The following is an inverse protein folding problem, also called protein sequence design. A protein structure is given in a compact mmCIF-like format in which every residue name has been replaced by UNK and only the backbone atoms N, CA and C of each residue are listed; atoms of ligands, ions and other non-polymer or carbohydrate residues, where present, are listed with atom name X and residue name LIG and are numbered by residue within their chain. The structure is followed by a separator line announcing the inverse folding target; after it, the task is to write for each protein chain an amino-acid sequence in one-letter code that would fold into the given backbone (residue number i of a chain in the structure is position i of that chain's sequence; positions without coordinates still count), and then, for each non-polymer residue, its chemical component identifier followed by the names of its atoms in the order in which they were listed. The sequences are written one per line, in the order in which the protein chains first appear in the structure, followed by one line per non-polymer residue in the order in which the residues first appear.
data_IF_715278408301
#
_entry.id   IF_715278408301
#
_cell.length_a   1.000
_cell.length_b   1.000
_cell.length_c   1.000
_cell.angle_alpha   90.00
_cell.angle_beta   90.00
_cell.angle_gamma   90.00
#
_symmetry.space_group_name_H-M   'P 1'
#
loop_
_entity.id
_entity.type
_entity.pdbx_description
1 polymer ?
#
# COMPACT_ATOMS: atom_id res chain seq x y z
N UNK A 1 -28.57 9.52 7.56
CA UNK A 1 -28.63 8.74 9.32
C UNK A 1 -28.58 9.99 10.04
N UNK A 2 -29.63 10.71 10.23
CA UNK A 2 -29.54 11.54 11.58
C UNK A 2 -29.17 11.19 12.78
N UNK A 3 -27.94 12.29 13.07
CA UNK A 3 -26.76 11.83 14.09
C UNK A 3 -27.98 12.04 15.47
N UNK A 4 -28.47 11.39 16.27
CA UNK A 4 -28.65 11.37 17.44
C UNK A 4 -27.83 12.45 18.17
N UNK A 5 -28.38 13.66 18.24
CA UNK A 5 -27.12 14.37 19.12
C UNK A 5 -28.34 14.81 20.50
N UNK A 6 -27.20 14.36 21.30
CA UNK A 6 -27.87 14.54 23.00
C UNK A 6 -28.11 15.91 23.32
N UNK A 7 -29.58 16.16 23.80
CA UNK A 7 -29.93 17.43 23.86
C UNK A 7 -29.20 18.35 24.92
N UNK A 8 -28.41 18.10 25.64
CA UNK A 8 -27.26 18.99 26.71
C UNK A 8 -26.04 19.38 25.55
N UNK A 9 -25.69 18.42 24.76
CA UNK A 9 -24.42 18.74 23.85
C UNK A 9 -25.02 19.50 22.58
N UNK A 10 -26.29 19.26 21.78
CA UNK A 10 -26.65 20.10 21.07
C UNK A 10 -27.52 21.63 21.77
N UNK A 11 -27.48 22.14 22.84
CA UNK A 11 -27.31 23.37 23.42
C UNK A 11 -26.25 23.78 23.57
N UNK A 12 -25.01 23.09 23.51
CA UNK A 12 -24.05 23.98 23.88
C UNK A 12 -23.31 24.69 22.77
N UNK A 13 -23.72 23.27 21.63
CA UNK A 13 -23.25 23.75 19.75
C UNK A 13 -24.10 24.89 19.59
N UNK A 14 -25.38 24.98 19.59
CA UNK A 14 -25.79 26.44 19.47
C UNK A 14 -25.36 27.94 19.86
N UNK A 15 -25.06 27.59 20.93
CA UNK A 15 -24.88 29.09 22.04
C UNK A 15 -22.95 28.98 21.78
N UNK A 16 -22.49 27.89 20.98
CA UNK A 16 -20.92 28.25 20.89
C UNK A 16 -20.51 27.55 19.31
N UNK A 17 -21.28 28.49 18.00
CA UNK A 17 -20.67 27.28 16.90
C UNK A 17 -19.44 27.07 16.54
N UNK A 18 -18.55 28.15 17.04
CA UNK A 18 -16.98 28.03 16.94
C UNK A 18 -16.22 26.59 17.49
N UNK A 19 -17.05 25.59 18.22
CA UNK A 19 -16.39 24.77 18.97
C UNK A 19 -16.39 23.49 17.89
N UNK A 20 -17.20 23.46 17.03
CA UNK A 20 -17.02 22.39 16.06
C UNK A 20 -16.41 22.95 15.07
N UNK A 21 -15.54 24.30 14.61
CA UNK A 21 -14.91 24.58 13.38
C UNK A 21 -13.35 24.49 14.35
N UNK A 22 -12.85 23.98 15.59
CA UNK A 22 -11.33 23.58 16.51
C UNK A 22 -10.98 22.21 16.23
N UNK A 23 -12.09 21.59 15.36
CA UNK A 23 -11.85 19.95 15.39
C UNK A 23 -11.61 19.12 16.71
N UNK A 24 -11.35 17.62 16.66
CA UNK A 24 -10.91 17.49 17.62
C UNK A 24 -9.51 17.44 18.29
N UNK A 25 -8.87 17.43 18.99
CA UNK A 25 -7.90 17.25 19.75
C UNK A 25 -7.01 16.25 19.87
N UNK A 26 -5.89 15.70 19.84
CA UNK A 26 -5.62 14.43 20.06
C UNK A 26 -5.98 13.80 20.83
N UNK A 27 -5.77 14.08 22.13
CA UNK A 27 -5.98 13.45 23.28
C UNK A 27 -8.01 13.06 23.03
N UNK A 28 -8.79 13.60 22.74
CA UNK A 28 -10.10 13.55 22.54
C UNK A 28 -10.17 12.27 21.16
N UNK A 29 -9.33 12.49 20.47
CA UNK A 29 -9.09 11.32 19.49
C UNK A 29 -8.71 9.94 19.78
N UNK A 30 -7.46 10.14 20.56
CA UNK A 30 -7.28 8.70 21.38
C UNK A 30 -7.96 7.92 21.84
N UNK A 31 -8.70 8.97 22.88
CA UNK A 31 -9.34 8.12 24.15
C UNK A 31 -10.72 7.60 23.30
N UNK A 32 -11.43 7.90 21.99
CA UNK A 32 -12.40 8.06 21.41
C UNK A 32 -12.12 7.11 19.93
N UNK A 33 -11.01 7.07 19.66
CA UNK A 33 -10.37 6.19 18.54
C UNK A 33 -10.95 4.91 18.64
N UNK A 34 -11.81 4.05 19.73
CA UNK A 34 -12.31 2.91 19.42
C UNK A 34 -14.31 3.17 19.50
N UNK A 35 -14.33 4.30 18.96
CA UNK A 35 -15.49 4.64 19.59
C UNK A 35 -16.05 5.67 17.57
N UNK A 36 -15.35 6.67 17.70
CA UNK A 36 -15.33 7.36 16.82
C UNK A 36 -14.22 6.48 15.34
N UNK A 37 -15.05 6.11 14.38
CA UNK A 37 -14.52 5.25 13.49
C UNK A 37 -13.96 6.76 12.35
N UNK A 38 -13.51 7.31 12.87
CA UNK A 38 -12.17 8.17 11.71
C UNK A 38 -11.80 7.01 11.22
N UNK A 39 -12.50 6.45 10.02
CA UNK A 39 -12.38 5.16 9.20
C UNK A 39 -11.58 5.62 7.98
N UNK A 40 -10.52 4.99 8.25
CA UNK A 40 -8.86 5.01 7.38
C UNK A 40 -9.29 6.29 6.30
N UNK A 41 -9.37 6.96 6.15
CA UNK A 41 -9.59 7.95 4.88
C UNK A 41 -7.82 7.64 3.92
N UNK A 42 -8.52 7.50 3.11
CA UNK A 42 -7.16 7.25 1.83
C UNK A 42 -7.64 7.53 0.69
N UNK A 43 -6.88 7.52 -0.49
CA UNK A 43 -6.85 7.75 -1.69
C UNK A 43 -6.07 6.42 -2.27
N UNK A 44 -7.63 5.35 -2.57
CA UNK A 44 -7.39 4.70 -3.56
C UNK A 44 -7.12 4.53 -4.64
N UNK A 45 -6.01 3.79 -5.42
CA UNK A 45 -5.57 3.51 -6.78
C UNK A 45 -6.17 2.51 -7.69
N UNK A 46 -7.74 2.26 -8.13
CA UNK A 46 -8.30 1.17 -8.60
C UNK A 46 -8.62 1.51 -10.18
N UNK A 47 -8.84 0.51 -11.01
CA UNK A 47 -9.15 1.10 -12.28
C UNK A 47 -8.34 2.21 -13.31
N UNK A 48 -7.24 2.44 -12.74
CA UNK A 48 -7.11 3.29 -13.44
C UNK A 48 -7.93 5.24 -12.76
N UNK A 49 -8.21 4.97 -11.90
CA UNK A 49 -8.88 6.50 -11.40
C UNK A 49 -8.44 6.65 -9.65
N UNK A 50 -8.55 7.63 -9.26
CA UNK A 50 -7.79 8.05 -7.96
C UNK A 50 -9.77 8.06 -6.87
N UNK A 51 -9.61 7.26 -6.10
CA UNK A 51 -11.04 7.10 -5.26
C UNK A 51 -10.74 7.95 -3.91
N UNK A 52 -11.35 8.87 -3.51
CA UNK A 52 -11.49 9.29 -1.87
C UNK A 52 -12.34 7.65 -1.05
N UNK A 53 -11.85 7.18 -0.75
CA UNK A 53 -12.25 6.19 0.64
C UNK A 53 -12.38 6.81 2.18
N UNK A 54 -13.24 6.65 2.76
CA UNK A 54 -13.48 6.59 3.74
C UNK A 54 -14.48 5.78 4.72
N UNK A 55 -14.06 5.05 5.97
CA UNK A 55 -14.16 4.29 6.65
C UNK A 55 -14.65 2.92 5.97
N UNK A 56 -13.34 2.67 4.77
CA UNK A 56 -14.14 1.35 3.57
C UNK A 56 -14.99 1.93 2.82
N UNK A 57 -15.74 2.95 2.36
CA UNK A 57 -16.90 3.20 1.81
C UNK A 57 -15.93 4.66 0.80
N UNK A 58 -16.03 4.38 -0.49
CA UNK A 58 -15.95 5.08 -1.78
C UNK A 58 -16.78 6.27 -1.39
N UNK A 59 -16.22 7.52 -1.48
CA UNK A 59 -17.12 8.81 -1.08
C UNK A 59 -16.75 9.95 -2.59
N UNK A 60 -15.75 9.34 -3.04
CA UNK A 60 -15.68 10.03 -4.62
C UNK A 60 -14.74 9.43 -5.38
N UNK A 61 -14.93 9.72 -6.79
CA UNK A 61 -14.24 9.13 -7.97
C UNK A 61 -13.36 10.85 -8.59
N UNK A 62 -11.95 10.15 -8.59
CA UNK A 62 -11.66 11.47 -9.61
C UNK A 62 -12.35 11.34 -10.82
N UNK A 63 -12.35 12.38 -11.48
CA UNK A 63 -13.23 12.09 -13.09
C UNK A 63 -11.92 12.16 -13.77
N UNK A 64 -10.66 12.93 -13.62
CA UNK A 64 -9.52 12.82 -14.36
C UNK A 64 -8.80 11.72 -13.93
N UNK A 65 -7.86 11.61 -15.04
CA UNK A 65 -6.83 11.08 -14.84
C UNK A 65 -5.98 11.07 -14.07
N UNK A 66 -5.57 11.91 -13.08
CA UNK A 66 -5.11 12.75 -12.70
C UNK A 66 -5.71 13.28 -11.23
N UNK A 67 -4.76 13.63 -10.10
CA UNK A 67 -5.05 14.09 -8.75
C UNK A 67 -3.64 15.12 -8.58
N UNK A 68 -4.03 15.93 -8.28
CA UNK A 68 -3.48 16.98 -7.15
C UNK A 68 -3.33 16.62 -5.83
N UNK A 69 -1.66 16.91 -5.02
CA UNK A 69 -1.72 16.18 -3.67
C UNK A 69 -0.95 17.26 -3.02
N UNK A 70 -0.49 16.89 -1.62
CA UNK A 70 0.10 17.93 -0.97
C UNK A 70 0.78 16.53 -0.37
N UNK A 71 2.14 16.29 -0.23
CA UNK A 71 2.83 15.03 0.13
C UNK A 71 3.25 15.27 2.04
N UNK A 72 2.38 15.12 2.85
CA UNK A 72 2.45 15.78 4.73
C UNK A 72 3.90 14.89 5.12
N UNK A 73 3.84 13.72 4.72
CA UNK A 73 4.24 12.69 5.76
C UNK A 73 5.15 11.25 4.49
N UNK A 74 5.60 10.54 4.54
CA UNK A 74 5.83 9.62 4.02
C UNK A 74 6.75 8.69 4.68
N UNK A 75 6.89 7.05 5.34
CA UNK A 75 7.52 6.70 5.05
C UNK A 75 8.42 6.50 4.46
N UNK A 76 10.02 6.00 5.71
CA UNK A 76 11.21 6.71 5.02
C UNK A 76 11.78 4.90 4.34
N UNK A 77 10.93 3.93 4.69
CA UNK A 77 10.87 2.55 3.75
C UNK A 77 9.99 1.98 3.17
N UNK A 78 10.06 1.29 2.14
CA UNK A 78 8.74 0.88 1.58
C UNK A 78 8.78 -0.66 2.33
N UNK A 79 7.27 -0.61 2.60
CA UNK A 79 6.81 -2.21 3.50
C UNK A 79 6.48 -3.33 2.39
N UNK A 80 6.47 -4.27 3.30
CA UNK A 80 6.45 -5.81 2.10
C UNK A 80 5.45 -6.37 2.66
N UNK A 81 4.68 -7.25 2.33
CA UNK A 81 3.23 -8.02 2.54
C UNK A 81 2.95 -9.02 1.71
N UNK A 82 3.05 -10.30 2.07
CA UNK A 82 2.71 -11.85 1.52
C UNK A 82 1.06 -12.34 1.88
N UNK A 83 0.56 -12.70 0.95
CA UNK A 83 -0.25 -13.21 1.03
C UNK A 83 -0.44 -15.07 0.62
N UNK A 84 -0.36 -15.79 1.44
CA UNK A 84 -0.36 -17.69 0.95
C UNK A 84 -1.64 -17.92 0.20
N UNK A 85 -2.58 -17.36 1.04
CA UNK A 85 -4.17 -17.77 0.65
C UNK A 85 -4.42 -16.49 -0.76
N UNK A 86 -5.47 -17.13 -2.13
CA UNK A 86 -6.12 -16.12 -2.45
C UNK A 86 -7.05 -15.53 -1.95
N UNK A 87 -7.38 -14.08 -2.66
CA UNK A 87 -8.56 -13.40 -1.58
C UNK A 87 -9.83 -14.14 -2.01
N UNK A 88 -10.87 -14.19 -1.08
CA UNK A 88 -12.32 -15.00 -1.00
C UNK A 88 -12.85 -13.68 -0.88
N UNK A 89 -13.99 -13.74 -1.56
CA UNK A 89 -14.90 -12.16 -1.14
C UNK A 89 -15.66 -12.62 0.06
N UNK A 90 -15.73 -11.74 0.84
CA UNK A 90 -16.10 -11.46 2.43
C UNK A 90 -15.44 -11.95 3.17
N UNK A 91 -14.27 -12.29 2.74
CA UNK A 91 -13.37 -12.38 4.18
C UNK A 91 -12.10 -11.41 4.35
N UNK A 92 -12.41 -11.67 6.03
CA UNK A 92 -10.98 -10.90 5.82
C UNK A 92 -9.78 -11.53 6.10
N UNK A 93 -8.76 -11.63 4.96
CA UNK A 93 -7.62 -12.14 5.19
C UNK A 93 -6.60 -11.25 5.51
N UNK A 94 -5.87 -11.81 6.60
CA UNK A 94 -4.32 -11.33 6.89
C UNK A 94 -3.65 -11.78 6.12
N UNK A 95 -2.37 -11.08 6.06
CA UNK A 95 -1.58 -11.45 5.53
C UNK A 95 -0.46 -12.41 5.92
N UNK A 96 0.05 -13.26 5.57
CA UNK A 96 0.80 -14.30 5.93
C UNK A 96 2.68 -13.90 6.59
N UNK A 97 2.76 -13.23 6.06
CA UNK A 97 3.96 -12.50 6.12
C UNK A 97 4.21 -11.32 6.00
N UNK A 98 4.92 -10.16 6.81
CA UNK A 98 4.91 -8.39 6.43
C UNK A 98 5.97 -7.96 6.86
N UNK A 99 6.89 -6.81 6.81
CA UNK A 99 7.64 -6.41 6.91
C UNK A 99 7.74 -4.87 6.83
N UNK A 100 7.96 -3.94 7.75
CA UNK A 100 7.52 -2.53 7.82
C UNK A 100 8.64 -1.85 7.03
N UNK A 101 10.09 -3.10 7.00
CA UNK A 101 10.90 -2.11 6.70
C UNK A 101 11.87 -2.89 5.08
N UNK A 102 10.71 -3.74 4.64
CA UNK A 102 10.99 -4.24 3.46
C UNK A 102 12.80 -5.28 3.81
N UNK A 103 13.30 -5.43 5.41
CA UNK A 103 14.80 -6.41 5.58
C UNK A 103 14.11 -7.37 5.97
N UNK A 104 13.57 -7.13 6.96
CA UNK A 104 13.40 -8.59 8.00
C UNK A 104 11.51 -8.58 8.09
N UNK A 105 11.16 -9.62 8.13
CA UNK A 105 9.73 -9.80 8.56
C UNK A 105 9.81 -9.01 10.37
N UNK A 106 7.94 -8.72 10.37
CA UNK A 106 8.15 -7.90 11.67
C UNK A 106 7.88 -9.33 12.65
N UNK A 107 8.62 -8.25 13.97
CA UNK A 107 8.64 -8.91 15.08
C UNK A 107 7.21 -10.10 15.54
N UNK A 108 6.17 -9.39 15.21
CA UNK A 108 4.74 -10.19 15.26
C UNK A 108 4.10 -11.14 14.02
N UNK A 109 5.08 -11.37 13.31
CA UNK A 109 4.79 -12.17 12.57
C UNK A 109 5.19 -13.64 13.22
N UNK A 110 3.56 -14.27 12.83
CA UNK A 110 3.87 -15.10 13.35
C UNK A 110 4.61 -16.62 12.66
N UNK A 111 5.04 -16.62 11.27
CA UNK A 111 5.32 -18.03 10.04
C UNK A 111 6.13 -16.70 9.27
N UNK A 112 7.10 -16.54 9.73
CA UNK A 112 8.28 -15.92 8.79
C UNK A 112 8.38 -16.69 7.83
N UNK A 113 8.12 -16.43 6.33
CA UNK A 113 9.02 -17.33 4.89
C UNK A 113 10.20 -17.30 4.84
N UNK A 114 10.95 -16.61 5.60
CA UNK A 114 12.33 -16.52 5.14
C UNK A 114 13.26 -15.74 6.37
N UNK A 115 13.87 -15.22 6.93
CA UNK A 115 15.00 -14.77 7.99
C UNK A 115 14.90 -12.90 7.38
N UNK A 116 15.45 -13.32 6.15
CA UNK A 116 15.42 -11.62 5.59
C UNK A 116 14.31 -11.55 4.02
N UNK A 117 14.23 -10.59 3.98
CA UNK A 117 13.30 -10.15 2.81
C UNK A 117 14.04 -10.70 1.67
N UNK A 118 15.30 -9.92 1.61
CA UNK A 118 16.10 -10.40 0.43
C UNK A 118 16.74 -11.73 -0.20
N UNK A 119 16.40 -12.34 0.62
CA UNK A 119 16.45 -14.31 0.77
C UNK A 119 15.38 -14.59 0.38
N UNK A 120 14.01 -13.87 0.54
CA UNK A 120 13.12 -14.49 0.30
C UNK A 120 12.34 -14.90 -1.20
N UNK A 121 11.91 -16.48 -0.99
CA UNK A 121 11.61 -17.29 -2.50
C UNK A 121 11.02 -16.36 -3.00
N UNK A 122 9.75 -15.32 -2.44
CA UNK A 122 8.45 -15.00 -2.17
C UNK A 122 8.47 -13.10 -2.83
N UNK A 123 9.69 -13.00 -2.41
CA UNK A 123 10.19 -11.38 -2.84
C UNK A 123 11.21 -11.65 -3.85
N UNK A 124 10.94 -12.46 -4.55
CA UNK A 124 12.10 -13.22 -5.89
C UNK A 124 11.57 -12.15 -7.00
N UNK A 125 12.31 -12.13 -8.38
CA UNK A 125 11.16 -11.66 -9.54
C UNK A 125 10.59 -12.90 -10.01
N UNK A 126 9.54 -12.41 -10.35
CA UNK A 126 8.57 -13.95 -11.03
C UNK A 126 8.49 -14.94 -9.90
N UNK A 127 8.61 -14.45 -8.38
CA UNK A 127 7.71 -15.35 -7.80
C UNK A 127 6.15 -14.66 -7.78
N UNK A 128 5.34 -13.90 -8.72
CA UNK A 128 4.17 -14.06 -8.37
C UNK A 128 3.13 -14.80 -9.23
N UNK A 129 2.12 -15.00 -9.43
CA UNK A 129 1.13 -15.41 -10.15
C UNK A 129 1.41 -15.37 -11.11
N UNK A 130 1.59 -16.69 -12.25
CA UNK A 130 1.92 -16.86 -13.77
C UNK A 130 3.39 -16.41 -13.37
N UNK A 131 3.97 -16.65 -13.11
CA UNK A 131 5.41 -15.95 -13.09
C UNK A 131 5.43 -14.73 -13.40
N UNK A 132 4.98 -13.76 -13.00
CA UNK A 132 5.04 -12.19 -13.13
C UNK A 132 4.96 -11.88 -11.77
N UNK A 133 5.72 -10.33 -11.37
CA UNK A 133 6.02 -9.99 -10.75
C UNK A 133 6.55 -10.20 -9.30
N UNK A 134 6.31 -10.02 -8.39
CA UNK A 134 6.48 -10.88 -7.26
C UNK A 134 5.43 -11.00 -6.53
N UNK A 135 5.91 -12.34 -5.46
CA UNK A 135 4.20 -12.79 -4.43
C UNK A 135 4.42 -11.95 -3.47
N UNK A 136 5.76 -11.51 -2.56
CA UNK A 136 5.68 -10.69 -1.78
C UNK A 136 5.42 -9.69 -2.07
N UNK A 137 4.18 -8.46 -2.29
CA UNK A 137 4.01 -7.03 -2.58
C UNK A 137 4.66 -6.24 -2.40
N UNK A 138 5.46 -5.25 -2.07
CA UNK A 138 6.32 -3.93 -2.52
C UNK A 138 5.17 -3.01 -2.60
N UNK A 139 4.94 -2.10 -0.92
CA UNK A 139 4.31 -0.86 -1.45
C UNK A 139 4.67 0.16 -0.54
N UNK A 140 4.98 1.24 -0.67
CA UNK A 140 5.35 2.53 0.01
C UNK A 140 3.97 3.71 0.19
N UNK A 141 3.99 3.92 1.34
CA UNK A 141 3.09 4.55 2.35
C UNK A 141 3.70 6.17 2.60
N UNK A 142 2.52 6.77 2.26
CA UNK A 142 2.29 8.55 2.39
C UNK A 142 1.38 8.54 2.67
N UNK A 143 1.47 10.01 3.98
CA UNK A 143 0.32 10.69 4.14
C UNK A 143 0.21 12.34 3.30
N UNK A 144 -1.22 12.04 2.56
CA UNK A 144 -1.12 13.49 1.73
C UNK A 144 -1.97 14.31 2.22
N UNK A 145 -2.52 15.53 1.28
CA UNK A 145 -3.53 16.48 1.73
C UNK A 145 -4.19 16.94 0.26
N UNK A 146 -5.25 17.39 0.29
CA UNK A 146 -6.00 18.00 -1.23
C UNK A 146 -5.64 19.44 -1.06
N UNK A 147 -4.99 20.06 -2.09
CA UNK A 147 -4.26 21.45 -2.02
C UNK A 147 -5.46 22.43 -1.69
N UNK A 148 -7.24 22.01 -2.71
CA UNK A 148 -7.74 22.66 -1.95
C UNK A 148 -8.18 23.10 -0.47
N UNK A 149 -7.99 22.33 0.17
CA UNK A 149 -8.14 22.00 1.70
C UNK A 149 -7.14 21.41 2.26
N UNK A 150 -6.13 22.04 2.65
CA UNK A 150 -4.34 21.85 3.29
C UNK A 150 -4.70 21.65 4.62
N UNK A 151 -5.96 22.33 5.75
CA UNK A 151 -6.63 21.23 6.81
C UNK A 151 -7.43 20.33 7.19
N UNK A 152 -7.59 20.01 5.92
CA UNK A 152 -8.65 19.23 6.02
C UNK A 152 -8.20 18.05 6.60
N UNK A 153 -9.21 16.62 5.63
CA UNK A 153 -8.44 15.58 5.72
C UNK A 153 -7.20 15.11 5.42
N UNK A 154 -5.75 14.57 6.68
CA UNK A 154 -5.19 13.70 6.26
C UNK A 154 -5.37 12.33 5.59
N UNK A 155 -4.45 12.08 4.68
CA UNK A 155 -5.41 10.52 3.69
C UNK A 155 -4.01 9.78 3.24
N UNK A 156 -3.90 8.47 4.23
CA UNK A 156 -3.02 7.77 3.65
C UNK A 156 -3.34 7.53 1.82
N UNK A 157 -2.22 7.41 1.86
CA UNK A 157 -1.84 7.02 -0.33
C UNK A 157 -1.08 5.55 -0.09
N UNK A 158 -1.23 4.50 -0.69
CA UNK A 158 0.03 3.27 -0.68
C UNK A 158 -0.20 2.91 -2.20
N UNK A 159 1.52 3.30 -2.57
CA UNK A 159 1.61 3.09 -4.08
C UNK A 159 2.36 1.45 -4.36
N UNK A 160 2.01 1.44 -5.18
CA UNK A 160 2.81 -0.50 -5.75
C UNK A 160 3.54 -0.20 -5.95
N UNK A 161 4.72 -1.28 -6.27
CA UNK A 161 6.02 -1.46 -6.46
C UNK A 161 6.35 -0.58 -7.79
N UNK A 162 5.33 -1.13 -8.80
CA UNK A 162 5.39 -0.28 -9.73
C UNK A 162 5.47 1.38 -10.33
N UNK A 163 5.11 1.75 -9.46
CA UNK A 163 4.61 3.39 -9.73
C UNK A 163 5.95 3.81 -7.99
N UNK A 164 6.50 3.24 -7.79
CA UNK A 164 7.73 3.61 -6.62
C UNK A 164 8.76 3.76 -7.73
N UNK A 165 9.71 2.63 -8.48
CA UNK A 165 10.47 2.59 -9.05
C UNK A 165 10.29 2.77 -10.43
N UNK A 166 11.66 3.54 -11.64
CA UNK A 166 11.93 3.16 -12.82
C UNK A 166 12.40 4.56 -12.84
N UNK A 167 12.33 4.76 -14.65
CA UNK A 167 13.20 6.00 -14.71
C UNK A 167 12.31 7.35 -15.08
N UNK A 168 13.16 8.09 -14.92
CA UNK A 168 11.77 9.31 -15.62
C UNK A 168 11.58 9.31 -17.55
N UNK A 169 10.20 9.86 -17.54
CA UNK A 169 9.85 9.81 -18.64
C UNK A 169 9.23 10.91 -18.91
N UNK A 170 9.51 12.10 -19.91
CA UNK A 170 8.98 13.23 -20.16
C UNK A 170 8.58 14.53 -19.47
N UNK A 171 9.33 14.21 -18.33
CA UNK A 171 9.48 15.07 -16.82
C UNK A 171 8.42 14.76 -16.15
N UNK A 172 7.98 12.91 -16.04
CA UNK A 172 7.39 12.56 -14.84
C UNK A 172 8.07 11.57 -14.43
N UNK A 173 7.77 11.14 -13.12
CA UNK A 173 8.91 10.23 -12.41
C UNK A 173 7.79 9.09 -11.42
N UNK A 174 8.36 8.14 -11.59
CA UNK A 174 8.01 7.27 -10.50
C UNK A 174 8.39 7.87 -8.82
N UNK A 175 7.58 7.74 -7.98
CA UNK A 175 7.68 8.12 -6.74
C UNK A 175 9.29 8.45 -6.13
N UNK A 176 10.12 7.49 -6.13
CA UNK A 176 11.60 7.48 -5.80
C UNK A 176 12.09 8.56 -6.09
N UNK A 177 12.54 8.49 -7.77
CA UNK A 177 13.14 9.22 -8.83
C UNK A 177 12.21 11.12 -8.72
N UNK A 178 10.99 10.83 -8.23
CA UNK A 178 10.20 12.23 -7.95
C UNK A 178 11.00 12.81 -6.59
N UNK A 179 10.92 12.18 -5.53
CA UNK A 179 11.63 12.71 -4.55
C UNK A 179 12.84 13.19 -4.87
N UNK A 180 13.66 12.00 -5.01
CA UNK A 180 15.07 12.43 -5.54
C UNK A 180 15.32 13.85 -6.36
N UNK A 181 14.28 13.84 -7.16
CA UNK A 181 14.77 15.21 -8.15
C UNK A 181 14.62 16.42 -7.40
N UNK A 182 13.31 16.14 -6.20
CA UNK A 182 13.03 17.37 -5.45
C UNK A 182 14.19 17.91 -4.60
N UNK A 183 14.50 16.78 -3.88
CA UNK A 183 16.26 16.86 -2.74
C UNK A 183 17.02 17.41 -3.41
N UNK A 184 17.20 17.01 -5.10
CA UNK A 184 18.74 17.43 -5.21
C UNK A 184 18.13 19.18 -5.90
N UNK A 185 17.06 19.58 -5.53
CA UNK A 185 16.78 21.49 -6.09
C UNK A 185 16.53 21.88 -4.73
N UNK A 186 16.81 21.31 -3.53
CA UNK A 186 16.75 21.67 -2.17
C UNK A 186 15.25 22.08 -2.02
N UNK A 187 14.33 21.23 -2.39
CA UNK A 187 12.73 21.45 -2.34
C UNK A 187 12.65 20.18 -1.07
N UNK A 188 11.28 20.50 -0.22
CA UNK A 188 11.00 19.27 0.56
C UNK A 188 9.26 19.14 -0.72
N UNK A 189 9.15 17.79 0.07
CA UNK A 189 7.92 17.41 -0.95
C UNK A 189 6.39 18.12 -0.55
N UNK A 190 6.67 18.59 0.88
CA UNK A 190 5.57 19.39 1.50
C UNK A 190 5.64 20.80 1.28
N UNK A 191 6.40 21.06 0.41
CA UNK A 191 6.35 22.99 -0.16
C UNK A 191 5.88 22.53 -1.76
N UNK A 192 5.49 21.93 -2.33
CA UNK A 192 4.92 21.15 -3.30
C UNK A 192 3.98 20.90 -3.52
N UNK A 193 3.09 21.47 -4.30
CA UNK A 193 1.71 20.85 -4.88
C UNK A 193 2.06 20.00 -5.77
N UNK A 194 1.79 18.10 -5.75
CA UNK A 194 2.34 17.42 -6.68
C UNK A 194 1.08 16.88 -7.22
N UNK A 195 1.32 16.62 -8.76
CA UNK A 195 0.35 16.04 -9.70
C UNK A 195 0.60 14.37 -9.64
N UNK A 196 -0.03 13.64 -9.48
CA UNK A 196 0.15 12.48 -9.67
C UNK A 196 -1.13 12.30 -10.73
N UNK A 197 -0.43 10.95 -11.81
CA UNK A 197 -1.40 10.98 -12.94
C UNK A 197 -0.92 9.46 -13.45
N UNK A 198 -1.68 8.88 -13.78
CA UNK A 198 -1.66 7.53 -14.76
C UNK A 198 -0.75 7.42 -15.55
N UNK A 199 0.16 6.25 -15.58
CA UNK A 199 1.10 5.93 -17.11
C UNK A 199 -0.53 5.22 -18.17
N UNK A 200 -0.42 6.64 -19.02
CA UNK A 200 -1.47 5.76 -20.32
C UNK A 200 -0.97 4.26 -20.56
N UNK A 201 0.84 3.84 -20.67
CA UNK A 201 1.32 2.87 -21.28
C UNK A 201 1.43 1.88 -20.46
N UNK A 202 1.21 2.07 -19.42
CA UNK A 202 1.42 0.76 -18.30
C UNK A 202 -0.18 -0.48 -18.49
N UNK A 203 0.07 -1.39 -18.80
CA UNK A 203 -1.07 -2.30 -18.51
C UNK A 203 -1.89 -2.61 -17.15
N UNK A 204 -1.06 -2.25 -16.74
CA UNK A 204 -1.62 -2.15 -14.82
C UNK A 204 -1.37 -1.04 -14.08
N UNK A 205 -2.14 -0.30 -13.28
CA UNK A 205 -2.42 1.33 -12.63
C UNK A 205 -0.80 1.70 -11.98
N UNK A 206 -0.37 2.48 -12.61
CA UNK A 206 1.06 3.18 -12.40
C UNK A 206 0.78 4.66 -12.54
N UNK A 207 1.52 4.74 -11.40
CA UNK A 207 1.23 6.37 -11.05
C UNK A 207 2.59 7.16 -11.08
N UNK A 208 2.70 8.10 -12.05
CA UNK A 208 4.20 9.12 -12.20
C UNK A 208 3.58 10.65 -11.68
N UNK A 209 4.74 11.41 -11.32
CA UNK A 209 4.53 12.18 -10.49
C UNK A 209 4.83 13.27 -10.90
N UNK A 210 4.73 13.96 -10.63
CA UNK A 210 5.44 15.88 -11.36
C UNK A 210 5.11 16.97 -10.63
N UNK A 211 5.73 18.35 -10.21
CA UNK A 211 5.73 19.19 -9.61
C UNK A 211 4.42 20.42 -10.14
N UNK A 212 3.32 20.61 -9.53
CA UNK A 212 2.22 21.26 -10.24
C UNK A 212 2.53 22.57 -9.64
N UNK A 213 2.96 23.15 -8.43
CA UNK A 213 2.95 24.31 -8.10
C UNK A 213 3.77 24.48 -6.72
N UNK A 214 3.85 25.75 -6.19
CA UNK A 214 4.67 26.10 -4.70
C UNK A 214 3.27 26.13 -4.18
N UNK A 215 3.59 25.64 -2.42
CA UNK A 215 2.59 25.57 -1.77
C UNK A 215 2.77 27.26 -1.07
N UNK A 216 1.66 27.73 -0.73
CA UNK A 216 1.81 29.23 -0.66
C UNK A 216 2.76 29.10 0.61
N UNK A 217 3.34 30.47 1.09
CA UNK A 217 4.18 30.78 2.62
C UNK A 217 3.19 30.57 3.63
N UNK A 218 2.10 31.44 3.37
CA UNK A 218 0.70 30.82 4.37
C UNK A 218 0.17 29.86 5.07
N UNK A 219 0.79 29.02 4.07
CA UNK A 219 -0.07 27.59 4.37
C UNK A 219 0.96 26.63 4.97
N UNK A 220 2.38 27.26 5.18
CA UNK A 220 3.34 26.44 5.44
C UNK A 220 3.10 25.75 6.82
N UNK A 221 2.57 26.52 7.73
CA UNK A 221 2.40 25.78 9.41
C UNK A 221 1.32 24.92 9.41
N UNK A 222 0.38 25.14 8.86
CA UNK A 222 -1.04 24.43 8.28
C UNK A 222 -0.26 23.13 7.88
N UNK A 223 0.30 22.74 7.24
CA UNK A 223 1.33 21.73 6.81
C UNK A 223 2.24 21.03 7.67
N UNK A 224 3.06 21.90 8.39
CA UNK A 224 3.44 21.56 9.51
C UNK A 224 2.66 20.83 10.42
N UNK A 225 1.70 21.30 10.98
CA UNK A 225 0.41 20.57 11.73
C UNK A 225 -0.09 19.10 11.30
N UNK A 226 -0.27 19.06 9.99
CA UNK A 226 -0.66 18.11 9.48
C UNK A 226 0.45 16.95 9.62
N UNK A 227 1.66 17.19 9.19
CA UNK A 227 2.76 16.28 9.55
C UNK A 227 2.93 15.83 10.38
N UNK A 228 2.53 16.58 11.77
CA UNK A 228 3.03 15.96 13.22
C UNK A 228 1.62 15.50 13.83
N UNK A 229 0.58 15.29 12.78
CA UNK A 229 -0.37 14.52 13.32
C UNK A 229 -0.33 13.46 13.31
N UNK A 230 -1.47 12.74 14.67
CA UNK A 230 -1.93 11.29 14.67
C UNK A 230 -1.94 10.51 13.16
N UNK A 231 -3.16 11.21 12.32
CA UNK A 231 -3.41 10.64 11.05
C UNK A 231 -2.48 10.65 10.36
N UNK A 232 -1.39 11.47 9.95
CA UNK A 232 -0.14 11.33 9.26
C UNK A 232 0.55 10.75 9.78
N UNK A 233 0.94 10.30 11.04
CA UNK A 233 1.52 9.15 12.18
C UNK A 233 1.12 7.74 11.47
N UNK A 234 -0.21 7.56 11.24
CA UNK A 234 -1.22 6.40 11.08
C UNK A 234 -1.02 5.87 9.93
N UNK A 235 -0.85 7.01 8.76
CA UNK A 235 -1.14 7.19 7.37
C UNK A 235 0.31 6.72 6.50
N UNK A 236 1.02 6.58 7.46
CA UNK A 236 2.71 5.76 6.98
C UNK A 236 2.63 4.44 7.62
N UNK A 237 2.16 4.38 8.50
CA UNK A 237 1.84 2.83 9.28
C UNK A 237 1.90 1.53 8.04
N UNK A 238 2.51 0.45 8.36
CA UNK A 238 2.12 -0.29 7.92
C UNK A 238 1.16 -1.21 8.52
N UNK A 239 -0.63 -1.30 8.30
CA UNK A 239 -2.05 -2.00 8.51
C UNK A 239 -1.92 -2.99 7.91
N UNK A 240 -1.65 -4.36 9.01
CA UNK A 240 -1.88 -5.31 8.94
C UNK A 240 -3.61 -5.76 7.95
N UNK A 241 -4.16 -5.13 8.92
CA UNK A 241 -5.76 -5.55 8.79
C UNK A 241 -6.43 -3.63 8.05
N UNK A 242 -6.49 -4.23 6.77
CA UNK A 242 -7.35 -3.16 6.01
C UNK A 242 -9.05 -4.23 6.08
N UNK A 243 -9.81 -3.33 6.72
CA UNK A 243 -11.66 -3.59 6.13
C UNK A 243 -11.78 -2.75 5.17
N UNK A 244 -11.94 -3.40 4.12
CA UNK A 244 -12.28 -2.57 2.36
C UNK A 244 -13.86 -3.79 2.40
N UNK A 245 -14.33 -2.80 3.15
CA UNK A 245 -16.28 -3.62 2.77
C UNK A 245 -16.62 -2.70 1.81
N UNK A 246 -15.83 -2.93 0.26
CA UNK A 246 -16.62 -2.48 -0.70
C UNK A 246 -16.33 -4.01 -1.82
N UNK A 247 -17.01 -4.92 -2.22
CA UNK A 247 -17.21 -5.58 -3.04
C UNK A 247 -17.59 -4.86 -4.20
N UNK A 248 -16.34 -5.00 -5.17
CA UNK A 248 -16.00 -5.29 -6.76
C UNK A 248 -15.01 -5.28 -6.96
N UNK A 249 -14.79 -5.92 -8.15
CA UNK A 249 -13.35 -7.10 -8.40
C UNK A 249 -12.57 -6.50 -8.60
N UNK A 250 -11.60 -7.02 -7.41
CA UNK A 250 -10.32 -6.92 -7.73
C UNK A 250 -10.19 -8.23 -8.17
N UNK A 251 -9.49 -8.06 -9.58
CA UNK A 251 -8.51 -9.00 -10.23
C UNK A 251 -7.57 -8.74 -9.18
N UNK A 252 -7.22 -9.28 -8.52
CA UNK A 252 -6.42 -10.01 -7.72
C UNK A 252 -5.32 -11.57 -8.53
N UNK A 253 -4.15 -11.11 -8.68
CA UNK A 253 -3.53 -12.35 -9.58
C UNK A 253 -3.86 -12.96 -8.35
N UNK A 254 -4.35 -14.51 -8.75
CA UNK A 254 -4.90 -15.41 -8.08
C UNK A 254 -3.13 -16.27 -7.73
N UNK A 255 -3.23 -16.01 -5.89
CA UNK A 255 -1.60 -17.05 -5.28
C UNK A 255 -2.11 -18.27 -5.70
N UNK A 256 -1.20 -18.78 -6.74
CA UNK A 256 -0.49 -20.22 -7.28
C UNK A 256 -0.49 -20.80 -5.81
N UNK A 257 -0.80 -21.77 -5.09
CA UNK A 257 -0.49 -22.30 -4.37
C UNK A 257 0.72 -22.80 -5.19
N UNK A 258 2.15 -22.88 -4.18
CA UNK A 258 3.56 -23.36 -4.65
C UNK A 258 3.47 -24.66 -4.86
N UNK A 259 3.80 -25.58 -5.99
CA UNK A 259 3.93 -27.21 -6.14
C UNK A 259 4.31 -27.77 -4.91
N UNK A 260 3.22 -28.30 -4.90
CA UNK A 260 3.72 -29.42 -3.31
C UNK A 260 4.75 -30.32 -4.16
N UNK A 261 5.86 -30.78 -3.84
CA UNK A 261 6.90 -31.20 -4.22
C UNK A 261 6.30 -32.70 -4.47
N UNK A 262 6.21 -33.30 -5.40
CA UNK A 262 6.14 -35.13 -5.58
C UNK A 262 6.55 -35.63 -4.57
N UNK A 263 5.63 -36.06 -3.87
CA UNK A 263 6.73 -37.24 -2.89
C UNK A 263 7.28 -37.98 -4.14
N UNK A 264 8.70 -38.14 -3.67
CA UNK A 264 9.33 -39.25 -4.90
C UNK A 264 8.62 -41.23 -3.96
N UNK A 265 7.82 -41.23 -4.67
CA UNK A 265 7.79 -42.87 -4.59
C UNK A 265 8.82 -43.44 -4.47
N UNK A 266 9.00 -44.55 -3.16
CA UNK A 266 10.23 -45.21 -3.72
C UNK A 266 10.16 -45.87 -4.14
N UNK A 267 11.06 -46.51 -4.99
CA UNK A 267 11.31 -47.38 -6.26
C UNK A 267 11.52 -49.01 -5.75
N UNK A 268 9.76 -49.31 -5.80
CA UNK A 268 10.21 -50.50 -5.13
C UNK A 268 11.15 -51.95 -5.95
N UNK A 269 11.52 -52.46 -5.22
CA UNK A 269 13.28 -53.74 -5.19
C UNK A 269 12.55 -54.62 -6.24
N UNK A 270 12.42 -54.88 -7.37
CA UNK A 270 12.01 -55.93 -8.46
C UNK A 270 13.04 -56.56 -8.05
N UNK A 271 13.71 -58.24 -7.95
CA UNK A 271 14.13 -59.37 -7.88
C UNK A 271 14.44 -59.55 -8.90
N UNK A 272 16.55 -59.38 -9.17
CA UNK A 272 16.98 -60.45 -9.99
C UNK A 272 16.83 -60.83 -10.54
N UNK A 273 16.31 -60.76 -12.05
CA UNK A 273 16.80 -62.23 -13.09
C UNK A 273 18.15 -62.01 -13.63
N UNK A 274 18.88 -62.97 -13.37
CA UNK A 274 20.88 -63.26 -13.98
C UNK A 274 20.33 -63.65 -15.30
N UNK A 275 21.24 -62.47 -16.24
CA UNK A 275 21.76 -62.61 -17.71
C UNK A 275 23.43 -62.84 -17.69
N UNK A 276 23.88 -64.25 -18.22
CA UNK A 276 24.92 -65.15 -18.36
C UNK A 276 25.83 -63.90 -19.19
N UNK A 277 26.98 -64.30 -19.30
CA UNK A 277 27.65 -63.39 -20.14
C UNK A 277 28.21 -64.02 -21.33
N UNK A 278 28.33 -63.30 -22.20
CA UNK A 278 28.67 -63.84 -23.73
C UNK A 278 30.16 -62.91 -23.55
N UNK A 279 30.58 -63.97 -24.12
CA UNK A 279 32.14 -63.84 -24.79
C UNK A 279 32.20 -62.86 -26.36
N UNK A 280 33.18 -61.85 -25.59
CA UNK A 280 33.81 -61.32 -27.18
C UNK A 280 35.01 -61.97 -27.70
N UNK A 281 34.33 -62.11 -29.17
CA UNK A 281 35.40 -62.40 -30.45
C UNK A 281 36.27 -61.80 -30.85
N UNK A 282 37.39 -61.39 -30.77
CA UNK A 282 38.50 -60.28 -31.61
C UNK A 282 38.55 -60.73 -33.03
N UNK A 283 38.44 -59.85 -33.76
CA UNK A 283 39.05 -60.53 -35.13
C UNK A 283 38.94 -59.11 -35.99
N UNK A 284 40.68 -58.68 -36.42
CA UNK A 284 41.05 -57.84 -37.19
C UNK A 284 40.32 -56.24 -37.36
#
# INVERSE_FOLDING_TARGET
VEKIMNSELSVILQNSPNLIQTGLDEDTLAVAGGAINSGNKRISIRGKSFRKVVGGKEVSVSENNYMDIVIVKMAHTASRTFYAQSYKEGEKISPTCWSSDSRVPDIDVKSPQSKTCDTCQFSAKNSGVNGTGTACRLSWRMAVVLPNDLSGDVMQLVLPATSCFGKEEGGKYPFRPYIQMLANNNVSAGRVVTKMQFDPKASTPKVLFNPAAAVNSSDLEVLQRQSKSSAAEQAVKLTVYQNDSTSEEVTTPQVVSAPVADVIDEPVLRSTEEVKPQTVNNAN
#
